data_IF_709069712727
#
_entry.id   IF_709069712727
#
_cell.length_a   1.000
_cell.length_b   1.000
_cell.length_c   1.000
_cell.angle_alpha   90.00
_cell.angle_beta   90.00
_cell.angle_gamma   90.00
#
_symmetry.space_group_name_H-M   'P 1'
#
loop_
_entity.id
_entity.type
_entity.pdbx_description
1 polymer ?
#
# COMPACT_ATOMS: atom_id res chain seq x y z
N UNK A 1 -15.58 27.95 -0.74
CA UNK A 1 -14.71 27.15 0.71
C UNK A 1 -15.40 26.52 0.91
N UNK A 2 -15.12 25.04 -0.01
CA UNK A 2 -15.52 23.52 0.14
C UNK A 2 -14.34 22.68 0.65
N UNK A 3 -14.43 22.12 1.28
CA UNK A 3 -13.43 21.31 2.72
C UNK A 3 -13.48 19.85 1.98
N UNK A 4 -12.85 19.74 1.27
CA UNK A 4 -12.40 18.20 0.60
C UNK A 4 -11.25 17.11 1.25
N UNK A 5 -11.61 16.94 2.30
CA UNK A 5 -10.75 16.03 3.55
C UNK A 5 -11.03 14.76 2.67
N UNK A 6 -9.82 14.30 2.15
CA UNK A 6 -9.98 12.75 1.07
C UNK A 6 -8.22 12.59 0.96
N UNK A 7 -7.50 12.44 1.60
CA UNK A 7 -6.84 10.89 1.50
C UNK A 7 -7.41 10.05 2.37
N UNK A 8 -7.77 9.03 1.80
CA UNK A 8 -8.56 8.14 2.86
C UNK A 8 -7.52 7.59 3.98
N UNK A 9 -7.40 8.30 5.10
CA UNK A 9 -6.71 8.48 6.42
C UNK A 9 -8.32 7.82 7.33
N UNK A 10 -7.79 5.92 7.38
CA UNK A 10 -8.62 5.10 8.08
C UNK A 10 -9.15 4.21 7.63
N UNK A 11 -9.14 2.94 7.97
CA UNK A 11 -9.59 1.61 7.98
C UNK A 11 -11.30 1.93 8.42
N UNK A 12 -12.76 1.39 7.50
CA UNK A 12 -13.47 1.13 8.67
C UNK A 12 -14.00 -0.21 7.57
N UNK A 13 -15.08 -0.71 8.19
CA UNK A 13 -15.36 -2.10 8.80
C UNK A 13 -15.43 -3.53 8.47
N UNK A 14 -15.69 -4.69 9.26
CA UNK A 14 -15.94 -5.56 8.89
C UNK A 14 -17.06 -5.75 8.41
N UNK A 15 -17.52 -6.22 7.02
CA UNK A 15 -18.71 -6.59 6.44
C UNK A 15 -18.12 -8.24 5.73
N UNK A 16 -18.29 -9.14 6.30
CA UNK A 16 -18.38 -10.94 5.83
C UNK A 16 -19.05 -10.79 4.96
N UNK A 17 -18.71 -10.93 3.81
CA UNK A 17 -19.71 -11.53 2.22
C UNK A 17 -18.47 -12.54 1.22
N UNK A 18 -19.62 -13.37 1.58
CA UNK A 18 -18.76 -14.53 0.80
C UNK A 18 -18.61 -14.14 -0.78
N UNK A 19 -17.22 -14.70 -0.95
CA UNK A 19 -16.64 -14.33 -2.69
C UNK A 19 -17.39 -15.54 -3.45
N UNK A 20 -18.60 -15.37 -4.69
CA UNK A 20 -18.98 -16.51 -5.64
C UNK A 20 -17.91 -16.25 -6.68
N UNK A 21 -16.98 -17.43 -6.71
CA UNK A 21 -16.01 -17.69 -7.71
C UNK A 21 -16.42 -17.42 -8.91
N UNK A 22 -16.06 -16.83 -9.89
CA UNK A 22 -16.37 -17.13 -11.27
C UNK A 22 -15.23 -17.24 -12.01
N UNK A 23 -15.19 -18.99 -12.67
CA UNK A 23 -13.82 -19.33 -13.23
C UNK A 23 -13.76 -18.57 -14.84
N UNK A 24 -12.89 -18.13 -15.65
CA UNK A 24 -12.61 -17.60 -17.19
C UNK A 24 -11.24 -17.89 -16.85
N UNK A 25 -10.37 -18.58 -17.85
CA UNK A 25 -9.41 -19.10 -18.38
C UNK A 25 -8.47 -17.82 -18.36
N UNK A 26 -7.62 -17.53 -17.34
CA UNK A 26 -6.43 -16.21 -17.44
C UNK A 26 -5.49 -16.25 -16.17
N UNK A 27 -4.55 -16.23 -15.62
CA UNK A 27 -3.57 -16.67 -14.65
C UNK A 27 -4.45 -15.73 -13.58
N UNK A 28 -4.65 -16.75 -12.63
CA UNK A 28 -5.26 -16.53 -11.19
C UNK A 28 -4.22 -15.78 -10.45
N UNK A 29 -4.96 -14.22 -10.33
CA UNK A 29 -3.48 -13.70 -9.50
C UNK A 29 -3.33 -14.54 -7.96
N UNK A 30 -1.81 -14.63 -8.19
CA UNK A 30 -1.00 -15.92 -6.90
C UNK A 30 -1.74 -14.98 -5.73
N UNK A 31 -2.58 -15.27 -4.25
CA UNK A 31 -2.78 -15.04 -3.08
C UNK A 31 -1.29 -14.63 -2.32
N UNK A 32 -0.21 -15.31 -2.33
CA UNK A 32 1.27 -14.93 -1.76
C UNK A 32 2.38 -15.02 -2.73
N UNK A 33 2.95 -14.06 -2.59
CA UNK A 33 4.11 -13.52 -3.11
C UNK A 33 5.31 -13.24 -2.42
N UNK A 34 6.61 -13.78 -2.93
CA UNK A 34 7.79 -13.01 -2.12
C UNK A 34 7.79 -11.68 -1.88
N UNK A 35 8.54 -11.09 -0.34
CA UNK A 35 8.18 -9.72 -0.03
C UNK A 35 8.65 -8.75 -0.64
N UNK A 36 9.87 -9.69 -1.25
CA UNK A 36 10.29 -8.44 -2.52
C UNK A 36 9.73 -8.26 -3.44
N UNK A 37 8.59 -8.55 -3.93
CA UNK A 37 8.28 -8.71 -5.16
C UNK A 37 7.03 -7.55 -5.42
N UNK A 38 6.16 -7.28 -4.60
CA UNK A 38 5.57 -6.43 -4.52
C UNK A 38 5.93 -4.64 -4.51
N UNK A 39 5.99 -3.56 -5.01
CA UNK A 39 6.91 -3.01 -5.51
C UNK A 39 6.04 -1.79 -4.54
N UNK A 40 6.81 -0.81 -4.25
CA UNK A 40 5.67 0.33 -2.95
C UNK A 40 5.96 1.13 -3.76
N UNK A 41 4.13 1.95 -4.03
CA UNK A 41 3.96 3.40 -4.02
C UNK A 41 4.13 4.24 -3.28
N UNK A 42 4.58 4.25 -1.84
CA UNK A 42 4.86 5.06 -1.05
C UNK A 42 6.20 5.24 -0.70
N UNK A 43 7.03 6.65 0.06
CA UNK A 43 8.44 6.72 -0.06
C UNK A 43 8.74 6.61 1.19
N UNK A 44 7.20 6.99 2.31
CA UNK A 44 7.50 6.96 3.69
C UNK A 44 6.57 6.12 4.54
N UNK A 45 7.19 5.91 5.79
CA UNK A 45 5.93 5.87 6.80
C UNK A 45 5.68 6.57 7.61
N UNK A 46 4.09 6.83 8.13
CA UNK A 46 4.19 7.58 9.00
C UNK A 46 4.22 6.98 10.19
N UNK A 47 5.38 7.58 11.26
CA UNK A 47 5.69 6.96 12.62
C UNK A 47 3.74 6.86 13.62
N UNK A 48 3.23 7.63 13.40
CA UNK A 48 2.09 7.53 14.04
C UNK A 48 1.02 6.27 13.40
N UNK A 49 1.12 6.08 12.40
CA UNK A 49 0.24 4.83 12.18
C UNK A 49 1.05 3.49 12.33
N UNK A 50 2.55 3.81 12.24
CA UNK A 50 3.38 2.16 12.43
C UNK A 50 2.72 2.08 13.73
N UNK A 51 3.33 3.17 14.91
CA UNK A 51 2.54 2.68 16.77
C UNK A 51 1.54 2.48 16.57
N UNK A 52 0.22 2.84 16.07
CA UNK A 52 -1.09 2.43 15.75
C UNK A 52 -0.94 0.82 15.24
N UNK A 53 -0.21 0.44 14.37
CA UNK A 53 -0.01 -0.70 13.69
C UNK A 53 0.75 -1.93 14.92
N UNK A 54 1.44 -1.27 15.37
CA UNK A 54 2.06 -2.29 16.22
C UNK A 54 1.34 -2.47 17.48
N UNK A 55 0.58 -1.84 17.96
CA UNK A 55 -0.44 -2.18 19.26
C UNK A 55 -1.03 -3.45 18.69
N UNK A 56 -1.44 -3.87 17.64
CA UNK A 56 -2.28 -5.16 17.65
C UNK A 56 -1.19 -6.05 16.24
N UNK A 57 -0.17 -5.60 15.99
CA UNK A 57 0.62 -6.60 15.18
C UNK A 57 1.53 -7.28 16.30
N UNK A 58 1.33 -8.69 16.32
CA UNK A 58 1.99 -9.90 17.05
C UNK A 58 3.20 -10.36 15.58
N UNK A 59 4.73 -9.93 16.24
CA UNK A 59 6.25 -10.35 15.02
C UNK A 59 5.89 -11.73 15.43
N UNK A 60 5.38 -13.00 16.65
CA UNK A 60 6.21 -14.07 16.64
C UNK A 60 4.46 -15.03 15.95
N UNK A 61 3.79 -13.88 15.16
CA UNK A 61 2.39 -15.09 14.64
C UNK A 61 1.80 -13.63 14.26
N UNK A 62 2.14 -13.03 12.79
CA UNK A 62 1.38 -11.80 11.82
C UNK A 62 0.34 -12.48 11.55
N UNK A 63 -0.58 -12.11 11.91
CA UNK A 63 -1.87 -12.30 11.31
C UNK A 63 -2.35 -10.93 11.30
N UNK A 64 -2.98 -10.86 9.63
CA UNK A 64 -3.52 -9.21 9.35
C UNK A 64 -3.73 -9.44 7.95
N UNK A 65 -4.76 -8.87 7.29
CA UNK A 65 -5.61 -9.10 6.15
C UNK A 65 -4.80 -9.17 4.93
N UNK A 66 -4.45 -9.52 3.88
CA UNK A 66 -3.86 -9.33 3.26
C UNK A 66 -3.75 -8.60 2.44
N UNK A 67 -2.63 -7.64 1.41
CA UNK A 67 -2.17 -6.09 1.06
C UNK A 67 -2.56 -6.15 -0.02
N UNK A 68 -3.63 -5.30 -0.27
CA UNK A 68 -4.21 -4.76 -1.44
C UNK A 68 -3.22 -4.17 -2.20
N UNK A 69 -3.35 -4.60 -3.77
CA UNK A 69 -1.92 -4.52 -4.92
C UNK A 69 -3.05 -3.99 -6.11
N UNK A 70 -2.09 -3.23 -6.73
CA UNK A 70 -2.66 -2.72 -8.07
C UNK A 70 -1.82 -4.04 -9.10
N UNK A 71 -2.12 -4.30 -10.05
CA UNK A 71 -1.40 -4.97 -11.49
C UNK A 71 -1.50 -3.93 -12.69
N UNK A 72 -0.09 -3.49 -12.59
CA UNK A 72 0.28 -1.95 -13.50
C UNK A 72 1.23 -2.95 -14.63
N UNK A 73 0.84 -2.78 -15.42
CA UNK A 73 1.68 -3.70 -17.07
C UNK A 73 2.16 -4.63 -15.93
N UNK A 74 3.25 -5.35 -16.13
CA UNK A 74 3.31 -6.55 -15.19
C UNK A 74 4.38 -6.71 -14.00
N UNK A 75 3.76 -5.66 -12.88
CA UNK A 75 4.06 -5.54 -11.77
C UNK A 75 3.14 -5.22 -11.00
N UNK A 76 2.72 -6.23 -9.32
CA UNK A 76 2.36 -6.15 -8.17
C UNK A 76 2.45 -4.51 -7.83
N UNK A 77 1.80 -3.60 -7.62
CA UNK A 77 2.19 -2.51 -7.17
C UNK A 77 1.34 -1.76 -5.67
N UNK A 78 1.69 -2.02 -4.22
CA UNK A 78 1.18 -2.14 -3.48
C UNK A 78 0.26 -0.82 -3.51
N UNK A 79 -1.11 -0.92 -2.89
CA UNK A 79 -2.55 0.34 -3.49
C UNK A 79 -2.05 0.87 -2.21
N UNK A 80 -2.22 0.13 -0.89
CA UNK A 80 -2.17 0.61 0.62
C UNK A 80 -1.61 -0.77 1.06
N UNK A 81 -1.38 -0.36 2.70
CA UNK A 81 -0.97 -1.75 3.30
C UNK A 81 0.65 -1.74 3.74
N UNK A 82 1.17 -0.51 3.11
CA UNK A 82 2.71 -0.44 3.13
C UNK A 82 3.06 -0.45 4.54
N UNK A 83 2.53 0.29 5.75
CA UNK A 83 2.85 -0.38 7.05
C UNK A 83 2.89 -2.27 7.31
N UNK A 84 1.55 -2.72 6.75
CA UNK A 84 1.24 -3.91 7.17
C UNK A 84 2.76 -4.79 6.70
N UNK A 85 3.03 -4.43 4.95
CA UNK A 85 4.09 -5.36 4.69
C UNK A 85 5.25 -5.05 4.91
N UNK A 86 5.80 -3.57 5.44
CA UNK A 86 6.62 -3.23 6.21
C UNK A 86 6.79 -3.65 7.76
N UNK A 87 5.91 -4.30 8.42
CA UNK A 87 5.30 -4.99 9.79
C UNK A 87 6.28 -6.26 9.35
N UNK A 88 5.10 -6.70 8.29
CA UNK A 88 5.76 -8.23 8.23
C UNK A 88 7.23 -8.61 7.55
N UNK A 89 7.54 -7.48 6.80
CA UNK A 89 9.29 -7.76 6.70
C UNK A 89 10.33 -7.41 7.74
N UNK A 90 9.76 -6.43 9.24
CA UNK A 90 10.61 -6.82 10.47
C UNK A 90 10.17 -7.82 11.25
N UNK A 91 9.04 -8.29 10.82
CA UNK A 91 8.83 -9.97 11.34
C UNK A 91 9.50 -11.04 10.72
N UNK A 92 10.48 -10.79 9.92
CA UNK A 92 11.70 -11.54 9.05
C UNK A 92 10.41 -12.77 7.93
N UNK A 93 9.19 -12.33 7.99
CA UNK A 93 8.34 -13.00 6.85
C UNK A 93 9.23 -12.76 5.14
N UNK A 94 9.33 -14.18 4.55
CA UNK A 94 9.91 -14.30 3.45
C UNK A 94 8.84 -14.35 2.14
N UNK A 95 7.45 -14.23 2.45
CA UNK A 95 6.38 -13.85 1.69
C UNK A 95 5.79 -12.92 2.06
N UNK A 96 4.58 -12.60 1.33
CA UNK A 96 3.12 -11.81 1.96
C UNK A 96 1.95 -12.18 1.59
N UNK A 97 0.97 -12.20 1.71
CA UNK A 97 -0.75 -12.04 1.40
C UNK A 97 -0.96 -11.61 0.89
N UNK A 98 -1.65 -11.22 -0.94
CA UNK A 98 -1.67 -10.00 -1.61
C UNK A 98 -3.41 -10.38 -2.13
N UNK A 99 -3.88 -9.59 -2.55
CA UNK A 99 -5.33 -9.28 -3.06
C UNK A 99 -5.48 -8.08 -4.10
N UNK A 100 -6.17 -8.48 -5.13
CA UNK A 100 -6.77 -7.48 -5.72
C UNK A 100 -7.36 -6.05 -5.24
N UNK A 101 -6.98 -5.08 -4.91
CA UNK A 101 -7.91 -3.71 -4.71
C UNK A 101 -8.87 -3.68 -5.00
N UNK A 102 -9.87 -3.93 -4.01
CA UNK A 102 -11.44 -3.68 -4.29
C UNK A 102 -12.05 -2.84 -5.08
N UNK A 103 -11.19 -1.51 -4.80
CA UNK A 103 -12.01 -0.14 -5.04
C UNK A 103 -10.44 0.17 -6.09
N UNK A 104 -10.32 -0.86 -7.00
CA UNK A 104 -8.91 -0.27 -8.26
C UNK A 104 -9.83 0.39 -9.58
N UNK A 105 -11.06 0.23 -9.68
CA UNK A 105 -11.57 0.55 -10.57
C UNK A 105 -11.81 2.58 -10.39
N UNK A 106 -11.65 2.84 -9.22
CA UNK A 106 -12.26 4.38 -8.69
C UNK A 106 -10.88 4.55 -8.73
N UNK A 107 -9.38 3.97 -8.12
CA UNK A 107 -8.23 4.34 -8.27
C UNK A 107 -7.80 5.36 -9.47
N UNK A 108 -7.15 6.83 -9.50
CA UNK A 108 -6.35 6.97 -10.55
C UNK A 108 -4.88 6.18 -10.88
N UNK A 109 -4.79 5.20 -11.45
CA UNK A 109 -4.08 4.07 -12.23
C UNK A 109 -2.26 5.34 -12.47
N UNK A 110 -2.82 6.75 -12.98
CA UNK A 110 -1.81 7.17 -13.74
C UNK A 110 -1.04 8.12 -12.62
N UNK A 111 -1.50 8.34 -11.62
CA UNK A 111 -1.21 8.83 -10.23
C UNK A 111 -0.51 7.64 -9.57
N UNK A 112 -0.94 6.29 -9.48
CA UNK A 112 -0.36 5.79 -9.25
C UNK A 112 1.29 5.21 -9.54
N UNK A 113 1.12 5.27 -10.81
CA UNK A 113 2.17 5.13 -11.82
C UNK A 113 3.61 5.83 -11.31
N UNK A 114 2.99 7.57 -11.34
CA UNK A 114 3.73 8.72 -11.04
C UNK A 114 4.51 8.49 -9.51
N UNK A 115 3.66 7.86 -8.90
CA UNK A 115 4.52 7.32 -7.30
C UNK A 115 5.56 6.23 -7.10
N UNK A 116 4.90 5.25 -7.87
CA UNK A 116 6.24 4.61 -8.58
C UNK A 116 7.00 4.61 -8.99
N UNK A 117 7.26 5.93 -10.02
CA UNK A 117 8.33 6.40 -10.72
C UNK A 117 8.94 7.03 -9.42
N UNK A 118 8.20 8.09 -8.71
CA UNK A 118 9.36 8.40 -7.74
C UNK A 118 9.99 7.64 -6.54
N UNK A 119 9.30 6.57 -6.32
CA UNK A 119 10.03 5.45 -5.37
C UNK A 119 11.30 5.15 -6.48
N UNK A 120 11.11 4.85 -7.46
CA UNK A 120 12.10 4.27 -8.38
C UNK A 120 13.22 5.36 -8.14
N UNK A 121 13.08 6.27 -8.29
CA UNK A 121 13.85 7.80 -8.38
C UNK A 121 15.12 7.79 -7.04
N UNK A 122 14.02 7.04 -5.95
CA UNK A 122 14.44 7.54 -4.73
C UNK A 122 15.07 6.12 -4.45
N UNK A 123 15.25 5.61 -4.88
CA UNK A 123 15.45 3.61 -4.62
C UNK A 123 15.26 3.07 -3.62
N UNK A 124 13.64 3.19 -3.49
CA UNK A 124 12.70 2.82 -2.70
C UNK A 124 11.80 1.51 -4.22
N UNK A 125 12.51 0.42 -3.74
CA UNK A 125 11.81 -0.64 -4.84
C UNK A 125 11.84 -1.88 -4.68
N UNK A 126 11.73 -1.84 -3.24
CA UNK A 126 11.56 -3.02 -2.31
C UNK A 126 10.87 -3.12 -0.56
N UNK A 127 10.06 -3.48 0.10
CA UNK A 127 9.58 -3.08 0.86
C UNK A 127 10.61 -2.92 2.10
N UNK A 128 11.51 -3.80 2.20
CA UNK A 128 12.82 -3.52 2.87
C UNK A 128 13.21 -2.24 2.69
N UNK A 129 13.05 -1.57 1.38
CA UNK A 129 13.79 -0.03 1.28
C UNK A 129 12.74 1.26 2.00
N UNK A 130 12.30 0.83 2.61
CA UNK A 130 10.76 1.85 3.76
C UNK A 130 11.83 1.87 5.14
N UNK A 131 12.53 0.83 5.54
CA UNK A 131 13.66 0.77 6.91
C UNK A 131 14.67 2.15 6.58
N UNK A 132 14.77 2.63 8.08
CA UNK A 132 15.03 4.19 7.65
C UNK A 132 13.99 5.57 7.06
N UNK A 133 13.09 5.31 6.52
CA UNK A 133 11.94 6.19 6.19
C UNK A 133 10.83 6.14 6.94
N UNK A 134 10.69 5.63 8.01
CA UNK A 134 9.92 6.25 9.31
C UNK A 134 10.03 7.60 9.64
N UNK A 135 8.90 8.16 9.21
CA UNK A 135 8.80 9.94 9.57
C UNK A 135 7.79 10.52 10.29
N UNK A 136 7.80 11.36 11.09
CA UNK A 136 7.35 11.79 11.51
C UNK A 136 5.47 12.70 10.87
N UNK A 137 4.93 12.52 11.14
CA UNK A 137 3.21 12.53 10.79
C UNK A 137 3.50 13.90 10.26
N UNK A 138 4.27 14.95 11.07
CA UNK A 138 3.98 16.37 10.25
C UNK A 138 4.76 16.32 8.64
N UNK A 139 6.17 15.32 9.07
CA UNK A 139 7.11 15.16 7.84
C UNK A 139 6.27 14.26 6.56
N UNK A 140 5.62 13.62 7.34
CA UNK A 140 4.38 12.55 6.25
C UNK A 140 3.77 13.21 5.63
N UNK A 141 3.11 14.35 6.27
CA UNK A 141 2.21 15.64 5.58
C UNK A 141 2.94 16.09 4.77
N UNK A 142 3.74 16.90 5.07
CA UNK A 142 4.28 17.81 4.05
C UNK A 142 5.36 17.20 3.51
N UNK A 143 5.99 15.54 2.94
CA UNK A 143 7.25 15.60 2.18
C UNK A 143 5.89 14.44 0.99
N UNK A 144 5.70 13.64 1.85
CA UNK A 144 4.36 12.29 0.90
C UNK A 144 3.27 13.16 0.44
N UNK A 145 2.46 13.61 1.34
CA UNK A 145 0.68 13.97 1.14
C UNK A 145 0.83 14.98 0.50
N UNK A 146 1.36 16.19 0.40
CA UNK A 146 1.58 17.39 -0.38
C UNK A 146 2.58 16.93 -1.38
N UNK A 147 3.09 16.51 -1.53
CA UNK A 147 4.15 15.64 -3.08
C UNK A 147 2.85 14.82 -3.87
N UNK A 148 2.28 14.07 -3.57
CA UNK A 148 1.34 13.76 -3.97
C UNK A 148 -0.22 14.72 -4.31
N UNK A 149 -0.71 15.46 -3.45
CA UNK A 149 -1.27 16.88 -4.08
C UNK A 149 -1.29 17.43 -5.06
N UNK A 150 0.23 17.88 -4.92
CA UNK A 150 0.85 18.84 -6.34
C UNK A 150 0.81 18.47 -7.27
N UNK A 151 0.50 16.86 -7.59
CA UNK A 151 0.78 16.11 -8.85
C UNK A 151 -0.56 16.57 -9.93
N UNK A 152 -0.56 17.25 -10.38
CA UNK A 152 -1.47 17.34 -11.45
C UNK A 152 -2.32 16.00 -11.83
N UNK A 153 -1.96 14.84 -12.03
CA UNK A 153 -2.86 13.76 -11.92
C UNK A 153 -3.60 13.47 -10.49
N UNK A 154 -3.51 14.25 -8.98
CA UNK A 154 -4.06 14.42 -8.18
C UNK A 154 -5.65 14.68 -8.63
N UNK A 155 -6.05 15.35 -9.03
CA UNK A 155 -7.48 16.22 -9.51
C UNK A 155 -8.09 15.35 -10.62
N UNK A 156 -7.43 14.43 -11.55
CA UNK A 156 -8.04 13.58 -12.84
C UNK A 156 -8.45 12.20 -12.24
N UNK A 157 -8.98 11.79 -10.92
CA UNK A 157 -9.55 10.50 -10.84
C UNK A 157 -11.07 10.82 -10.30
#
# INVERSE_FOLDING_TARGET
MRQCDGFPLGGVPIVRTLVKQREGLGETMPSSVPIDEPFPSQLYIDASRLRNALEWFDFDDPAYDPIPVLHIEDEFVLSDGHTRAFLAHLAGATTIEIVPDPDQQELNIPLYRECVDWCRNESVTQVADLAGRVVSRDTFLEQWVARCQASPLYDEG
#
